data_IF_540050731510
#
_entry.id   IF_540050731510
#
_cell.length_a   1.000
_cell.length_b   1.000
_cell.length_c   1.000
_cell.angle_alpha   90.00
_cell.angle_beta   90.00
_cell.angle_gamma   90.00
#
_symmetry.space_group_name_H-M   'P 1'
#
loop_
_entity.id
_entity.type
_entity.pdbx_description
1 polymer ?
#
# COMPACT_ATOMS: atom_id res chain seq x y z
N UNK A 1 -8.90 -45.34 13.87
CA UNK A 1 -10.03 -45.50 13.02
C UNK A 1 -10.39 -44.68 12.14
N UNK A 2 -10.32 -44.21 11.07
CA UNK A 2 -10.05 -43.19 10.13
C UNK A 2 -11.59 -42.74 9.60
N UNK A 3 -11.85 -41.81 9.54
CA UNK A 3 -13.25 -41.15 9.11
C UNK A 3 -12.66 -39.99 7.69
N UNK A 4 -12.45 -40.47 6.61
CA UNK A 4 -12.00 -39.53 5.82
C UNK A 4 -13.36 -39.11 4.95
N UNK A 5 -13.11 -37.65 5.38
CA UNK A 5 -14.04 -36.95 4.23
C UNK A 5 -14.18 -36.97 3.01
N UNK A 6 -15.23 -37.93 2.52
CA UNK A 6 -15.51 -37.97 1.13
C UNK A 6 -15.64 -36.39 0.43
N UNK A 7 -14.74 -35.85 -0.13
CA UNK A 7 -14.78 -35.12 -1.54
C UNK A 7 -15.02 -35.75 -2.36
N UNK A 8 -16.42 -35.98 -2.85
CA UNK A 8 -16.37 -36.34 -4.30
C UNK A 8 -15.76 -35.47 -5.21
N UNK A 9 -14.76 -35.71 -6.09
CA UNK A 9 -13.82 -34.97 -7.12
C UNK A 9 -14.85 -34.45 -8.21
N UNK A 10 -15.22 -33.21 -7.88
CA UNK A 10 -15.66 -32.31 -8.63
C UNK A 10 -17.08 -31.53 -7.98
N UNK A 11 -17.28 -31.71 -6.61
CA UNK A 11 -18.61 -30.98 -5.59
C UNK A 11 -17.59 -29.22 -5.30
N UNK A 12 -18.23 -28.06 -6.01
CA UNK A 12 -17.51 -26.71 -6.40
C UNK A 12 -17.86 -26.45 -4.81
N UNK A 13 -17.03 -26.33 -3.57
CA UNK A 13 -16.76 -25.98 -2.21
C UNK A 13 -17.66 -24.11 -2.56
N UNK A 14 -18.39 -24.52 -1.25
CA UNK A 14 -18.94 -23.57 -1.06
C UNK A 14 -18.57 -21.50 -1.23
N UNK A 15 -16.98 -21.56 -1.22
CA UNK A 15 -16.44 -20.54 -0.89
C UNK A 15 -15.64 -20.26 -2.62
N UNK A 16 -16.02 -21.11 -3.49
CA UNK A 16 -15.85 -20.99 -4.82
C UNK A 16 -16.93 -19.84 -5.37
N UNK A 17 -17.90 -20.06 -4.76
CA UNK A 17 -19.67 -19.52 -5.44
C UNK A 17 -19.41 -18.19 -5.56
N UNK A 18 -19.50 -17.38 -6.52
CA UNK A 18 -19.14 -16.20 -7.17
C UNK A 18 -20.44 -15.56 -6.25
N UNK A 19 -20.64 -14.62 -5.92
CA UNK A 19 -21.20 -13.47 -5.54
C UNK A 19 -21.49 -12.37 -6.51
N UNK A 20 -22.87 -12.00 -6.04
CA UNK A 20 -23.08 -10.45 -6.66
C UNK A 20 -21.98 -9.00 -6.40
N UNK A 21 -22.48 -8.30 -7.46
CA UNK A 21 -21.51 -6.96 -6.90
C UNK A 21 -21.93 -6.29 -5.77
N UNK A 22 -20.82 -6.06 -4.72
CA UNK A 22 -20.76 -5.24 -3.46
C UNK A 22 -21.37 -3.90 -4.14
N UNK A 23 -22.51 -3.62 -3.35
CA UNK A 23 -22.64 -1.99 -3.60
C UNK A 23 -23.05 -1.12 -2.07
N UNK A 24 -22.08 -1.63 -1.55
CA UNK A 24 -21.91 -1.01 0.28
C UNK A 24 -20.44 -0.49 -0.05
N UNK A 25 -19.23 -0.40 -1.43
CA UNK A 25 -18.57 0.13 -1.37
C UNK A 25 -18.65 2.04 -1.32
N UNK A 26 -17.62 2.22 -0.71
CA UNK A 26 -17.94 4.08 -0.90
C UNK A 26 -17.17 4.47 -2.80
N UNK A 27 -17.20 5.49 -2.61
CA UNK A 27 -17.25 5.96 -4.36
C UNK A 27 -15.96 6.23 -4.77
N UNK A 28 -15.15 6.68 -3.93
CA UNK A 28 -13.79 6.56 -3.83
C UNK A 28 -12.77 5.57 -3.86
N UNK A 29 -13.88 3.71 -3.78
CA UNK A 29 -12.81 2.87 -3.78
C UNK A 29 -13.39 2.03 -4.99
N UNK A 30 -14.82 2.35 -5.53
CA UNK A 30 -15.58 2.33 -6.87
C UNK A 30 -14.09 1.42 -7.95
N UNK A 31 -14.49 1.15 -9.03
CA UNK A 31 -13.81 0.40 -9.81
C UNK A 31 -14.80 0.83 -11.18
N UNK A 32 -14.18 1.08 -12.20
CA UNK A 32 -14.37 1.21 -13.75
C UNK A 32 -15.87 0.15 -13.89
N UNK A 33 -15.78 -1.07 -13.44
CA UNK A 33 -16.50 -2.30 -13.07
C UNK A 33 -16.76 -2.98 -11.89
N UNK A 34 -17.98 -2.98 -12.11
CA UNK A 34 -19.02 -3.45 -10.68
C UNK A 34 -18.07 -4.98 -10.69
N UNK A 35 -17.95 -4.92 -9.08
CA UNK A 35 -17.46 -6.61 -8.81
C UNK A 35 -17.68 -7.04 -7.31
N UNK A 36 -18.18 -8.40 -7.15
CA UNK A 36 -18.02 -8.86 -5.72
C UNK A 36 -17.45 -8.25 -4.71
N UNK A 37 -15.85 -8.71 -5.22
CA UNK A 37 -14.87 -8.01 -4.46
C UNK A 37 -14.08 -6.98 -5.56
N UNK A 38 -12.77 -6.07 -4.62
CA UNK A 38 -12.20 -5.36 -6.06
C UNK A 38 -10.93 -5.20 -4.31
N UNK A 39 -9.71 -5.03 -4.90
CA UNK A 39 -8.42 -5.00 -3.95
C UNK A 39 -8.20 -3.82 -3.95
N UNK A 40 -8.26 -3.09 -2.87
CA UNK A 40 -7.89 -1.54 -2.33
C UNK A 40 -6.63 -1.65 -0.97
N UNK A 41 -5.87 -0.69 -2.07
CA UNK A 41 -4.11 -1.24 -1.11
C UNK A 41 -4.23 0.65 -0.63
N UNK A 42 -3.31 0.20 0.81
CA UNK A 42 -2.23 1.65 1.46
C UNK A 42 -1.66 2.44 0.17
N UNK A 43 -1.37 1.53 -0.73
CA UNK A 43 -0.93 2.68 -2.00
C UNK A 43 -1.94 3.17 -2.78
N UNK A 44 -2.86 3.14 -2.24
CA UNK A 44 -4.15 4.05 -3.60
C UNK A 44 -4.88 5.12 -2.48
N UNK A 45 -4.41 5.19 -1.01
CA UNK A 45 -5.29 6.25 -0.36
C UNK A 45 -3.88 7.12 0.48
N UNK A 46 -2.54 6.66 0.73
CA UNK A 46 -1.41 7.28 1.06
C UNK A 46 -0.66 8.20 0.31
N UNK A 47 -0.21 9.52 1.03
CA UNK A 47 0.20 10.36 0.51
C UNK A 47 0.95 10.43 1.06
N UNK A 48 2.07 9.23 1.92
CA UNK A 48 2.89 9.29 2.85
C UNK A 48 4.32 8.54 2.09
N UNK A 49 5.19 8.79 1.79
CA UNK A 49 6.07 7.98 1.74
C UNK A 49 7.10 7.78 2.72
N UNK A 50 7.51 6.06 3.27
CA UNK A 50 8.90 5.83 4.46
C UNK A 50 10.07 5.35 3.29
N UNK A 51 11.20 6.34 3.72
CA UNK A 51 12.54 5.82 2.83
C UNK A 51 13.05 5.33 3.70
N UNK A 52 14.07 3.92 3.53
CA UNK A 52 14.86 3.27 4.19
C UNK A 52 15.73 2.87 3.59
N UNK A 53 17.12 3.11 4.23
CA UNK A 53 18.57 3.24 3.81
C UNK A 53 19.28 4.25 3.15
N UNK A 54 18.98 5.44 3.46
CA UNK A 54 19.27 6.94 3.23
C UNK A 54 20.62 7.08 3.88
N UNK A 55 21.51 6.86 3.23
CA UNK A 55 22.86 6.94 3.82
C UNK A 55 23.06 8.17 4.80
N UNK A 56 23.46 8.19 6.03
CA UNK A 56 24.00 9.24 7.41
C UNK A 56 24.93 10.53 6.66
N UNK A 57 24.83 10.59 5.51
CA UNK A 57 25.67 11.69 5.23
C UNK A 57 25.23 12.92 5.16
N UNK A 58 23.86 13.29 5.88
CA UNK A 58 23.18 14.32 5.88
C UNK A 58 22.39 14.77 4.13
N UNK A 59 22.38 13.57 3.47
CA UNK A 59 21.97 14.18 1.99
C UNK A 59 20.48 14.39 1.63
N UNK A 60 19.91 14.65 3.09
CA UNK A 60 18.67 15.13 3.01
C UNK A 60 17.80 16.09 2.16
N UNK A 61 18.55 17.16 1.81
CA UNK A 61 18.44 18.15 1.06
C UNK A 61 18.08 17.29 -0.52
N UNK A 62 19.17 16.47 -0.97
CA UNK A 62 19.59 16.09 -2.27
C UNK A 62 17.91 15.10 -2.69
N UNK A 63 17.80 14.28 -1.20
CA UNK A 63 16.88 13.44 -1.16
C UNK A 63 15.42 14.12 -1.85
N UNK A 64 15.03 15.54 -0.76
CA UNK A 64 13.94 15.93 -1.46
C UNK A 64 14.04 16.92 -2.79
N UNK A 65 14.81 17.34 -3.20
CA UNK A 65 15.50 17.45 -4.57
C UNK A 65 14.50 16.83 -5.43
N UNK A 66 14.84 15.29 -5.29
CA UNK A 66 15.34 14.00 -6.37
C UNK A 66 13.65 13.82 -6.19
N UNK A 67 12.77 13.91 -4.89
CA UNK A 67 11.79 13.44 -5.13
C UNK A 67 10.04 14.62 -5.39
N UNK A 68 10.96 15.80 -5.12
CA UNK A 68 10.36 16.58 -6.19
C UNK A 68 10.13 16.83 -7.29
N UNK A 69 10.99 16.08 -7.86
CA UNK A 69 10.20 15.46 -9.73
C UNK A 69 8.88 15.26 -9.74
N UNK A 70 8.57 14.47 -8.88
CA UNK A 70 7.48 13.44 -8.93
C UNK A 70 6.57 14.26 -9.23
N UNK A 71 6.50 15.20 -7.59
CA UNK A 71 5.71 16.27 -7.47
C UNK A 71 5.63 17.13 -6.46
N UNK A 72 4.64 17.81 -5.68
CA UNK A 72 4.74 19.17 -4.91
C UNK A 72 4.67 18.09 -3.38
N UNK A 73 6.33 18.55 -2.64
CA UNK A 73 6.06 17.90 -1.40
C UNK A 73 5.34 18.91 -0.01
N UNK A 74 4.45 18.05 0.40
CA UNK A 74 4.03 19.01 1.50
C UNK A 74 4.78 18.84 3.12
N UNK A 75 4.94 18.33 3.23
CA UNK A 75 6.09 17.95 4.94
C UNK A 75 7.24 16.81 4.16
N UNK A 76 8.20 16.85 5.16
CA UNK A 76 9.21 15.75 5.06
C UNK A 76 9.84 16.04 6.67
N UNK A 77 9.98 14.97 7.24
CA UNK A 77 10.55 14.32 8.32
C UNK A 77 11.77 13.32 8.27
N UNK A 78 12.87 13.60 9.25
CA UNK A 78 14.09 12.35 9.44
C UNK A 78 13.03 11.79 10.63
N UNK A 79 13.47 10.98 10.56
CA UNK A 79 12.20 9.79 12.01
C UNK A 79 13.87 8.87 12.65
N UNK A 80 14.45 10.03 13.51
CA UNK A 80 15.53 9.74 14.67
C UNK A 80 14.54 8.06 15.15
N UNK A 81 13.58 7.92 15.37
CA UNK A 81 13.28 6.48 16.55
C UNK A 81 12.53 5.65 16.20
N UNK A 82 12.59 5.71 14.64
CA UNK A 82 12.53 4.36 13.71
C UNK A 82 13.87 3.61 13.25
N UNK A 83 13.85 2.11 13.67
CA UNK A 83 14.35 0.98 13.69
C UNK A 83 15.39 1.54 11.79
N UNK A 84 16.54 1.70 12.12
CA UNK A 84 17.26 1.92 11.23
C UNK A 84 18.43 0.99 10.69
N UNK A 85 19.29 0.41 9.43
CA UNK A 85 20.44 0.25 9.60
C UNK A 85 21.30 0.53 9.93
N UNK A 86 22.63 0.41 10.23
CA UNK A 86 23.93 0.90 10.60
C UNK A 86 24.06 1.77 9.68
N UNK A 87 24.77 3.30 10.00
CA UNK A 87 25.05 4.21 9.22
C UNK A 87 23.76 4.61 8.37
N UNK A 88 22.71 4.19 8.11
CA UNK A 88 21.67 4.60 7.32
C UNK A 88 20.27 5.41 8.51
N UNK A 89 19.74 6.20 7.83
CA UNK A 89 18.39 6.75 8.43
C UNK A 89 17.06 6.72 7.36
N UNK A 90 15.94 7.03 8.16
CA UNK A 90 14.66 6.86 7.83
C UNK A 90 14.22 7.96 7.37
N UNK A 91 12.99 8.51 6.27
CA UNK A 91 12.61 9.82 5.95
C UNK A 91 10.89 9.49 5.92
N UNK A 92 10.25 10.27 6.30
CA UNK A 92 9.06 10.10 5.86
C UNK A 92 8.59 11.57 4.92
N UNK A 93 8.24 11.32 3.94
CA UNK A 93 8.03 12.14 2.64
C UNK A 93 6.40 12.41 2.43
N UNK A 94 5.92 13.08 2.23
CA UNK A 94 4.08 13.55 2.04
C UNK A 94 3.68 14.07 0.90
N UNK A 95 3.42 13.67 0.28
CA UNK A 95 3.42 14.56 -1.12
C UNK A 95 1.95 15.25 -0.78
N UNK A 96 1.72 16.24 -1.93
CA UNK A 96 0.14 17.53 -2.11
C UNK A 96 -0.57 15.89 -2.66
N UNK A 97 -0.30 15.50 -3.86
CA UNK A 97 -0.88 14.61 -4.44
C UNK A 97 -1.24 13.44 -4.21
N UNK A 98 -1.86 12.07 -4.47
CA UNK A 98 -1.83 11.13 -4.11
C UNK A 98 -0.96 10.25 -5.25
N UNK A 99 -1.40 10.83 -6.04
CA UNK A 99 -0.33 10.26 -7.60
C UNK A 99 0.98 10.54 -7.77
N UNK A 100 1.52 11.30 -6.91
CA UNK A 100 3.00 11.76 -6.72
C UNK A 100 3.80 10.38 -5.43
N UNK A 101 2.93 9.99 -4.93
CA UNK A 101 3.64 9.07 -3.85
C UNK A 101 3.81 7.93 -4.63
#
# INVERSE_FOLDING_TARGET
MAAGGGGALGEACRHHQQLGACGSRAKYREGRRPRAVKVYTINLESRYLLIQGVPALGVMKELVEQFALYGAIEEYHALDEYPAEQFTEVYLIKFQNLQCA
#
